data_IF_606492310114
#
_entry.id   IF_606492310114
#
_cell.length_a   1.000
_cell.length_b   1.000
_cell.length_c   1.000
_cell.angle_alpha   90.00
_cell.angle_beta   90.00
_cell.angle_gamma   90.00
#
_symmetry.space_group_name_H-M   'P 1'
#
loop_
_entity.id
_entity.type
_entity.pdbx_description
1 polymer ?
#
# COMPACT_ATOMS: atom_id res chain seq x y z
N UNK A 1 -9.34 -11.60 12.06
CA UNK A 1 -9.10 -10.81 13.94
C UNK A 1 -9.78 -11.17 15.17
N UNK A 2 -10.91 -12.53 14.79
CA UNK A 2 -11.41 -13.13 16.02
C UNK A 2 -10.35 -13.34 16.73
N UNK A 3 -10.44 -12.65 18.27
CA UNK A 3 -9.75 -13.13 19.88
C UNK A 3 -8.32 -12.82 19.39
N UNK A 4 -7.76 -12.34 18.95
CA UNK A 4 -6.40 -11.61 19.10
C UNK A 4 -5.64 -11.82 20.04
N UNK A 5 -6.60 -10.38 20.85
CA UNK A 5 -6.01 -9.33 22.02
C UNK A 5 -6.21 -10.63 23.41
N UNK A 6 -7.11 -10.74 23.37
CA UNK A 6 -6.96 -12.55 24.45
C UNK A 6 -5.85 -13.36 24.12
N UNK A 7 -5.24 -13.62 22.86
CA UNK A 7 -3.89 -14.51 22.39
C UNK A 7 -2.62 -14.11 23.04
N UNK A 8 -2.53 -12.25 22.73
CA UNK A 8 -1.88 -11.43 23.03
C UNK A 8 -1.62 -11.28 24.72
N UNK A 9 -2.68 -11.15 25.55
CA UNK A 9 -2.83 -10.98 27.06
C UNK A 9 -2.18 -12.55 27.57
N UNK A 10 -1.96 -13.59 27.27
CA UNK A 10 -1.59 -15.08 27.58
C UNK A 10 0.03 -15.35 27.16
N UNK A 11 0.64 -14.28 26.51
CA UNK A 11 1.93 -14.38 26.14
C UNK A 11 2.92 -14.39 27.33
N UNK A 12 3.67 -15.40 27.95
CA UNK A 12 4.56 -15.55 28.59
C UNK A 12 5.81 -14.10 28.17
N UNK A 13 5.79 -14.11 27.11
CA UNK A 13 7.23 -12.74 26.61
C UNK A 13 6.33 -12.41 25.25
N UNK A 14 6.43 -10.76 25.45
CA UNK A 14 5.07 -10.22 24.42
C UNK A 14 6.33 -10.15 22.77
N UNK A 15 5.84 -10.08 21.97
CA UNK A 15 6.42 -10.01 20.79
C UNK A 15 7.37 -9.02 20.54
N UNK A 16 8.68 -9.33 19.93
CA UNK A 16 9.30 -8.17 19.67
C UNK A 16 9.24 -7.88 18.70
N UNK A 17 8.82 -6.26 18.20
CA UNK A 17 9.06 -6.08 16.80
C UNK A 17 10.27 -5.03 16.43
N UNK A 18 10.71 -5.55 15.53
CA UNK A 18 11.89 -4.58 15.02
C UNK A 18 11.02 -3.58 13.57
N UNK A 19 11.41 -2.34 14.03
CA UNK A 19 10.92 -1.39 12.96
C UNK A 19 11.88 -0.67 12.06
N UNK A 20 12.10 -0.86 10.81
CA UNK A 20 12.99 0.26 9.95
C UNK A 20 12.25 1.63 9.00
N UNK A 21 13.00 2.09 10.05
CA UNK A 21 12.31 3.73 9.18
C UNK A 21 11.54 4.46 10.41
N UNK A 22 11.47 5.15 10.59
CA UNK A 22 11.23 6.04 12.39
C UNK A 22 10.13 7.29 11.73
N UNK A 23 9.63 7.35 10.28
CA UNK A 23 9.51 8.10 9.77
C UNK A 23 7.80 7.90 10.66
N UNK A 24 6.77 9.28 9.93
CA UNK A 24 5.64 9.65 10.19
C UNK A 24 4.76 7.84 10.23
N UNK A 25 4.90 7.02 9.34
CA UNK A 25 3.78 5.87 9.87
C UNK A 25 5.00 4.63 11.04
N UNK A 26 5.97 4.95 10.66
CA UNK A 26 6.51 3.83 12.16
C UNK A 26 6.43 4.70 13.27
N UNK A 27 6.42 6.09 13.39
CA UNK A 27 6.06 6.55 15.11
C UNK A 27 5.07 6.23 14.97
N UNK A 28 3.89 5.98 14.56
CA UNK A 28 2.17 6.11 14.84
C UNK A 28 2.36 4.59 15.54
N UNK A 29 2.25 4.50 14.50
CA UNK A 29 2.60 2.64 14.89
C UNK A 29 3.54 2.35 16.23
N UNK A 30 4.57 2.46 16.25
CA UNK A 30 5.17 2.31 17.85
C UNK A 30 4.47 3.20 18.80
N UNK A 31 3.24 4.57 18.84
CA UNK A 31 2.88 4.74 19.80
C UNK A 31 1.86 3.87 19.98
N UNK A 32 1.17 2.89 19.61
CA UNK A 32 0.46 1.86 19.52
C UNK A 32 1.17 0.65 19.89
N UNK A 33 1.91 0.42 19.33
CA UNK A 33 2.99 -0.83 20.10
C UNK A 33 2.98 -0.72 21.90
N UNK A 34 3.28 0.34 22.16
CA UNK A 34 3.56 0.60 23.66
C UNK A 34 2.39 0.77 24.42
N UNK A 35 1.29 0.58 23.42
CA UNK A 35 -0.16 0.42 24.68
C UNK A 35 -1.30 -0.65 24.27
N UNK A 36 -0.88 -1.33 23.58
CA UNK A 36 -1.07 -2.97 22.88
C UNK A 36 -0.07 -4.30 24.19
N UNK A 37 -1.23 -4.58 24.80
CA UNK A 37 -0.53 -5.36 25.72
C UNK A 37 0.13 -6.69 24.97
N UNK A 38 0.87 -7.48 25.52
CA UNK A 38 1.75 -8.42 24.55
C UNK A 38 2.38 -8.29 23.06
N UNK A 39 2.91 -7.26 23.31
CA UNK A 39 4.10 -6.47 21.82
C UNK A 39 4.50 -5.58 22.54
N UNK A 40 5.84 -5.15 21.94
CA UNK A 40 7.12 -4.28 22.14
C UNK A 40 7.59 -3.89 20.94
N UNK A 41 8.17 -2.55 21.13
CA UNK A 41 9.00 -2.12 19.77
C UNK A 41 10.34 -2.28 20.50
N UNK A 42 11.04 -3.31 20.03
CA UNK A 42 12.44 -3.71 20.80
C UNK A 42 13.64 -3.06 20.00
N UNK A 43 13.41 -3.07 18.91
CA UNK A 43 14.28 -2.58 18.06
C UNK A 43 13.98 -1.58 16.68
N UNK A 44 14.83 -0.13 16.97
CA UNK A 44 14.39 0.94 15.64
C UNK A 44 15.59 0.68 14.96
N UNK A 45 15.30 0.87 13.37
CA UNK A 45 16.71 0.46 12.72
C UNK A 45 16.44 2.33 11.98
N UNK A 46 17.32 3.12 12.08
CA UNK A 46 17.06 4.41 11.43
C UNK A 46 18.33 5.11 10.80
N UNK A 47 18.31 5.43 9.08
CA UNK A 47 19.49 5.82 8.96
C UNK A 47 20.01 7.63 9.96
N UNK A 48 18.94 8.03 10.41
CA UNK A 48 18.96 8.97 11.22
C UNK A 48 18.83 8.74 12.81
N UNK A 49 19.63 8.42 13.78
CA UNK A 49 19.46 8.19 14.59
C UNK A 49 18.87 9.00 15.46
N UNK A 50 18.84 10.24 15.66
CA UNK A 50 17.88 11.35 16.08
C UNK A 50 16.57 11.13 15.93
N UNK A 51 15.72 10.37 14.56
CA UNK A 51 14.77 10.58 14.33
C UNK A 51 14.09 9.07 15.20
N UNK A 52 15.05 7.93 15.17
CA UNK A 52 14.75 6.79 15.71
C UNK A 52 14.70 6.79 17.70
N UNK A 53 15.52 7.88 17.89
CA UNK A 53 15.61 8.28 19.46
C UNK A 53 14.21 9.23 19.35
N UNK A 54 13.93 10.23 18.45
CA UNK A 54 12.13 10.73 18.48
C UNK A 54 11.18 10.26 19.19
N UNK A 55 11.06 8.92 17.98
CA UNK A 55 10.16 7.79 17.91
C UNK A 55 9.88 7.43 19.06
N UNK A 56 11.06 7.18 19.93
CA UNK A 56 10.49 6.01 21.03
C UNK A 56 10.40 6.85 22.27
N UNK A 57 11.05 8.29 22.21
CA UNK A 57 10.27 9.28 23.21
C UNK A 57 8.91 9.48 22.91
N UNK A 58 8.07 9.95 21.88
CA UNK A 58 7.05 9.64 21.61
C UNK A 58 5.74 8.95 22.17
N UNK A 59 6.40 7.34 21.54
CA UNK A 59 5.62 6.42 22.27
C UNK A 59 5.76 5.76 23.75
N UNK A 60 6.78 7.08 24.48
CA UNK A 60 6.24 7.08 25.45
C UNK A 60 7.77 6.84 26.32
N UNK A 61 8.87 5.60 25.60
CA UNK A 61 9.66 4.86 25.73
C UNK A 61 10.46 5.82 26.78
N UNK A 62 11.16 5.57 27.90
CA UNK A 62 12.19 6.27 29.10
C UNK A 62 13.27 6.16 28.24
N UNK A 63 14.19 7.41 28.14
CA UNK A 63 15.38 7.78 27.56
C UNK A 63 16.43 6.76 28.01
N UNK A 64 16.33 6.40 29.22
CA UNK A 64 17.12 5.48 29.76
C UNK A 64 16.55 3.98 29.91
N UNK A 65 15.87 3.65 29.28
CA UNK A 65 15.66 2.01 28.45
C UNK A 65 15.94 2.04 27.01
N UNK A 66 16.63 3.20 26.72
CA UNK A 66 17.20 3.28 25.06
C UNK A 66 18.48 2.91 24.81
N UNK A 67 18.81 2.17 24.33
CA UNK A 67 20.62 2.12 24.22
C UNK A 67 21.05 1.80 22.72
N UNK A 68 22.15 2.77 22.05
CA UNK A 68 22.60 2.45 21.18
C UNK A 68 23.08 1.06 21.09
N UNK A 69 22.89 0.30 19.89
CA UNK A 69 23.90 -1.23 19.27
C UNK A 69 23.89 -1.30 17.95
N UNK A 70 25.41 -1.70 16.98
CA UNK A 70 25.57 -2.02 15.94
C UNK A 70 25.78 -2.54 15.53
N UNK A 71 25.58 -4.12 16.15
CA UNK A 71 25.33 -5.23 15.48
C UNK A 71 24.57 -6.35 16.17
N UNK A 72 24.35 -7.54 15.77
CA UNK A 72 23.44 -8.06 16.50
C UNK A 72 23.46 -8.61 17.97
N UNK A 73 24.78 -9.14 17.92
CA UNK A 73 25.19 -9.44 19.92
C UNK A 73 24.85 -8.14 20.83
N UNK A 74 25.51 -7.00 20.44
CA UNK A 74 25.08 -5.89 21.06
C UNK A 74 23.89 -5.62 21.07
N UNK A 75 22.57 -5.89 20.31
CA UNK A 75 21.40 -5.52 20.26
C UNK A 75 20.41 -7.00 21.16
N UNK A 76 20.98 -7.86 21.00
CA UNK A 76 20.30 -9.09 21.81
C UNK A 76 20.77 -8.85 23.48
N UNK A 77 21.98 -8.17 23.62
CA UNK A 77 22.28 -8.14 24.62
C UNK A 77 21.34 -6.69 25.65
N UNK A 78 20.71 -6.08 24.70
CA UNK A 78 20.34 -4.45 25.23
C UNK A 78 18.60 -5.24 25.15
N UNK A 79 18.26 -6.45 24.57
CA UNK A 79 16.79 -7.00 24.83
C UNK A 79 16.93 -7.96 25.58
N UNK A 80 17.96 -8.40 26.24
CA UNK A 80 18.12 -9.43 27.33
C UNK A 80 17.71 -8.68 28.47
N UNK A 81 18.45 -7.28 28.64
CA UNK A 81 18.19 -5.91 29.84
C UNK A 81 16.86 -5.98 30.09
N UNK A 82 16.29 -6.52 29.32
CA UNK A 82 15.03 -5.66 28.74
C UNK A 82 14.65 -4.06 28.56
N UNK A 83 15.77 -3.94 28.12
CA UNK A 83 15.74 -2.41 27.10
C UNK A 83 15.43 -2.47 25.62
N UNK A 84 15.69 -1.47 25.31
CA UNK A 84 15.36 -0.99 23.78
C UNK A 84 16.65 -0.80 23.24
N UNK A 85 16.51 -1.44 21.71
CA UNK A 85 17.72 -1.14 20.72
C UNK A 85 17.65 0.24 19.68
N UNK A 86 18.30 1.14 19.92
CA UNK A 86 18.66 1.69 18.49
C UNK A 86 19.52 1.27 17.91
N UNK A 87 19.74 1.48 16.64
CA UNK A 87 20.77 1.10 15.60
C UNK A 87 20.54 2.50 14.08
N UNK A 88 21.38 2.27 13.25
CA UNK A 88 21.54 2.77 12.07
C UNK A 88 22.15 1.89 11.02
N UNK A 89 21.74 0.52 11.38
CA UNK A 89 21.95 -0.76 10.78
C UNK A 89 20.93 -1.69 10.18
N UNK A 90 20.08 -1.57 9.25
CA UNK A 90 18.65 -2.28 9.45
C UNK A 90 19.44 -3.72 9.29
N UNK A 91 20.65 -4.23 8.86
CA UNK A 91 20.66 -5.44 9.12
C UNK A 91 21.03 -6.30 10.29
N UNK A 92 21.83 -5.43 11.31
CA UNK A 92 21.56 -5.66 12.32
C UNK A 92 20.54 -5.88 13.25
N UNK A 93 19.37 -4.88 12.95
CA UNK A 93 18.22 -5.08 13.57
C UNK A 93 17.43 -6.91 12.78
N UNK A 94 17.39 -6.62 11.54
CA UNK A 94 17.30 -8.29 11.10
C UNK A 94 17.59 -9.29 12.09
N UNK A 95 18.95 -9.53 12.16
CA UNK A 95 19.79 -10.45 12.59
C UNK A 95 19.78 -10.99 13.51
N UNK A 96 18.96 -9.72 14.36
CA UNK A 96 18.77 -9.76 16.54
C UNK A 96 17.19 -10.78 16.41
N UNK A 97 17.10 -10.99 17.47
CA UNK A 97 16.14 -11.68 18.57
C UNK A 97 14.59 -10.99 18.47
N UNK A 98 14.45 -10.64 17.16
CA UNK A 98 13.05 -9.83 16.87
C UNK A 98 11.97 -10.91 16.57
N UNK A 99 10.76 -11.08 15.98
CA UNK A 99 10.00 -12.34 16.20
C UNK A 99 9.31 -11.25 14.55
N UNK A 100 9.16 -10.23 14.49
CA UNK A 100 8.47 -9.29 13.38
C UNK A 100 8.95 -7.96 13.25
N UNK A 101 9.25 -7.55 11.91
CA UNK A 101 9.98 -6.65 10.89
C UNK A 101 9.34 -6.13 10.44
N UNK A 102 8.95 -4.82 10.57
CA UNK A 102 7.93 -3.82 10.03
C UNK A 102 8.66 -2.76 8.93
N UNK A 103 8.87 -2.73 8.05
CA UNK A 103 9.85 -1.85 6.77
C UNK A 103 8.63 -1.32 6.59
N UNK A 104 8.86 -0.04 6.95
CA UNK A 104 8.54 1.65 6.76
C UNK A 104 9.48 2.52 6.55
N UNK A 105 10.03 2.24 5.37
CA UNK A 105 10.88 3.40 4.91
C UNK A 105 10.24 3.75 4.30
N UNK A 106 9.46 3.12 3.50
CA UNK A 106 9.07 4.09 1.79
C UNK A 106 9.81 4.36 0.90
N UNK A 107 10.91 3.74 0.76
CA UNK A 107 11.61 3.41 -0.30
C UNK A 107 11.89 2.37 -1.11
N UNK A 108 11.43 1.96 -2.39
CA UNK A 108 11.20 1.15 -2.56
C UNK A 108 12.27 -0.55 -2.54
N UNK A 109 13.49 -0.06 -3.06
CA UNK A 109 14.74 -0.71 -3.57
C UNK A 109 14.81 -1.03 -1.94
N UNK A 110 15.10 -0.12 -0.56
CA UNK A 110 15.53 -0.35 0.23
C UNK A 110 14.57 -1.46 0.95
N UNK A 111 13.23 -1.03 0.87
CA UNK A 111 12.04 -1.87 1.38
C UNK A 111 12.15 -3.48 0.92
N UNK A 112 12.25 -3.35 -0.74
CA UNK A 112 12.76 -5.08 -0.99
C UNK A 112 13.68 -5.34 -0.83
N UNK A 113 15.17 -5.17 -0.29
CA UNK A 113 16.30 -5.77 0.42
C UNK A 113 15.54 -5.73 1.59
N UNK A 114 14.90 -5.20 2.22
CA UNK A 114 15.15 -5.29 3.80
C UNK A 114 14.04 -6.59 3.90
N UNK A 115 12.91 -6.78 3.05
CA UNK A 115 11.76 -7.81 3.58
C UNK A 115 12.55 -9.21 2.84
N UNK A 116 13.23 -8.90 1.96
CA UNK A 116 13.88 -10.02 1.36
C UNK A 116 14.77 -10.77 2.63
N UNK A 117 15.92 -10.24 3.11
CA UNK A 117 16.88 -10.47 4.18
C UNK A 117 15.85 -10.77 5.07
N UNK A 118 15.01 -10.70 5.42
CA UNK A 118 13.86 -10.57 6.77
C UNK A 118 13.26 -11.48 6.63
N UNK A 119 13.13 -11.93 5.65
CA UNK A 119 12.42 -13.54 5.73
C UNK A 119 13.43 -15.08 5.60
N UNK A 120 14.41 -14.20 4.89
CA UNK A 120 16.23 -15.32 4.52
C UNK A 120 16.32 -15.96 5.85
N UNK A 121 16.40 -14.52 7.31
CA UNK A 121 16.66 -14.76 8.62
C UNK A 121 15.27 -14.95 9.28
N UNK A 122 14.38 -15.70 9.08
CA UNK A 122 13.29 -16.54 9.33
C UNK A 122 12.47 -15.41 10.51
N UNK A 123 12.31 -14.19 9.77
CA UNK A 123 11.38 -13.33 10.45
C UNK A 123 10.27 -12.88 9.80
N UNK A 124 9.14 -12.89 10.66
CA UNK A 124 7.86 -12.36 9.77
C UNK A 124 7.84 -10.72 8.84
N UNK A 125 7.30 -10.41 7.86
CA UNK A 125 7.40 -9.12 7.55
C UNK A 125 6.00 -8.37 7.60
N UNK A 126 6.24 -7.21 8.26
CA UNK A 126 4.82 -6.32 7.58
C UNK A 126 5.68 -5.17 6.90
N UNK A 127 5.01 -5.08 5.59
CA UNK A 127 5.15 -4.07 4.48
C UNK A 127 4.78 -2.81 4.76
N UNK A 128 4.56 -1.87 5.02
CA UNK A 128 4.46 -0.78 4.72
C UNK A 128 4.79 -0.14 3.15
N UNK A 129 6.21 -0.22 2.72
CA UNK A 129 6.39 0.45 1.52
C UNK A 129 5.52 -0.33 0.25
N UNK A 130 4.13 -0.03 0.38
CA UNK A 130 3.85 -0.22 -0.59
C UNK A 130 4.02 -0.81 -1.90
N UNK A 131 4.92 0.43 -2.42
CA UNK A 131 5.54 0.45 -3.94
C UNK A 131 6.30 -0.87 -4.19
N UNK A 132 7.49 -1.03 -2.55
CA UNK A 132 8.41 -2.08 -3.33
C UNK A 132 6.88 -3.43 -3.72
N UNK A 133 6.34 -3.75 -3.26
CA UNK A 133 4.73 -4.76 -2.92
C UNK A 133 4.36 -4.77 -4.82
N UNK A 134 4.49 -3.98 -5.25
CA UNK A 134 3.87 -3.42 -7.00
C UNK A 134 4.71 -3.75 -7.41
N UNK A 135 5.97 -3.98 -7.10
CA UNK A 135 6.79 -4.24 -8.22
C UNK A 135 7.72 -5.90 -7.89
N UNK A 136 8.00 -6.45 -6.60
CA UNK A 136 8.57 -7.85 -6.56
C UNK A 136 7.89 -8.44 -4.56
N UNK A 137 6.21 -7.95 -4.80
CA UNK A 137 5.43 -8.33 -3.85
C UNK A 137 5.35 -9.84 -3.96
N UNK A 138 5.06 -10.51 -5.02
CA UNK A 138 4.82 -11.77 -5.80
C UNK A 138 5.67 -12.86 -5.52
N UNK A 139 7.12 -12.53 -5.60
CA UNK A 139 8.28 -13.24 -5.23
C UNK A 139 8.93 -13.29 -3.84
N UNK A 140 8.22 -11.96 -3.16
CA UNK A 140 8.72 -11.78 -1.37
C UNK A 140 7.39 -13.04 -0.72
N UNK A 141 6.00 -12.58 -1.22
CA UNK A 141 5.42 -13.59 -0.88
C UNK A 141 5.64 -14.62 -1.01
N UNK A 142 5.80 -15.35 -2.47
CA UNK A 142 6.51 -17.17 -2.84
C UNK A 142 7.79 -17.17 -1.44
N UNK A 143 8.68 -16.09 -1.72
CA UNK A 143 9.68 -16.74 -0.55
C UNK A 143 9.60 -16.83 1.19
N UNK A 144 8.67 -16.18 1.58
CA UNK A 144 7.94 -16.02 2.85
C UNK A 144 7.34 -17.49 3.13
N UNK A 145 6.34 -17.97 2.63
CA UNK A 145 6.14 -19.39 2.69
C UNK A 145 7.03 -20.31 2.15
N UNK A 146 8.32 -20.57 1.35
CA UNK A 146 9.07 -21.58 1.82
C UNK A 146 9.73 -21.17 3.07
N UNK A 147 9.78 -20.10 3.55
CA UNK A 147 10.87 -20.36 4.67
C UNK A 147 10.22 -19.97 5.71
N UNK A 148 8.78 -20.32 5.93
CA UNK A 148 7.71 -20.64 6.54
C UNK A 148 7.35 -19.72 7.38
N UNK A 149 7.43 -18.06 7.19
CA UNK A 149 7.09 -17.25 7.82
C UNK A 149 5.82 -16.88 6.67
N UNK A 150 5.24 -15.38 7.73
CA UNK A 150 4.81 -14.98 7.04
C UNK A 150 5.32 -13.40 6.22
N UNK A 151 4.45 -13.22 5.13
CA UNK A 151 5.05 -11.54 4.56
C UNK A 151 3.52 -11.33 4.12
N UNK A 152 3.19 -9.80 4.56
CA UNK A 152 2.22 -9.28 4.81
C UNK A 152 2.58 -7.07 4.40
N UNK A 153 1.31 -7.59 3.64
CA UNK A 153 0.89 -5.99 3.75
C UNK A 153 0.07 -5.46 4.92
N UNK A 154 0.82 -3.76 5.16
CA UNK A 154 0.45 -3.37 6.62
C UNK A 154 -1.62 -3.18 6.52
N UNK A 155 -1.95 -3.55 7.92
CA UNK A 155 -3.29 -3.56 8.25
C UNK A 155 -3.76 -1.68 8.39
N UNK A 156 -4.73 -1.24 8.28
CA UNK A 156 -4.86 0.03 8.41
C UNK A 156 -4.63 0.94 7.20
N UNK A 157 -3.75 0.12 6.43
CA UNK A 157 -3.34 0.97 5.18
C UNK A 157 -4.56 0.52 4.06
N UNK A 158 -4.78 1.33 2.99
CA UNK A 158 -6.42 0.82 2.20
C UNK A 158 -5.83 -0.48 1.24
N UNK A 159 -4.90 -0.90 1.03
CA UNK A 159 -5.00 -2.20 0.04
C UNK A 159 -4.97 -3.45 1.21
N UNK A 160 -4.38 -3.52 2.25
CA UNK A 160 -4.89 -3.85 3.05
C UNK A 160 -6.08 -4.36 3.87
N UNK A 161 -7.00 -3.42 3.80
CA UNK A 161 -8.66 -3.60 4.25
C UNK A 161 -9.35 -3.58 3.22
N UNK A 162 -8.37 -3.27 2.11
CA UNK A 162 -9.64 -3.98 0.82
C UNK A 162 -9.88 -5.24 0.73
N UNK A 163 -8.69 -5.80 0.89
CA UNK A 163 -8.37 -7.25 1.08
C UNK A 163 -9.36 -8.22 2.04
N UNK A 164 -9.27 -7.36 3.41
CA UNK A 164 -10.08 -7.80 4.04
C UNK A 164 -11.75 -7.98 3.72
N UNK A 165 -12.09 -6.57 3.32
CA UNK A 165 -13.50 -6.80 2.99
C UNK A 165 -13.77 -7.43 1.59
N UNK A 166 -12.50 -8.07 0.60
CA UNK A 166 -12.66 -9.11 -0.17
C UNK A 166 -12.92 -10.56 0.37
N UNK A 167 -11.93 -11.12 1.00
CA UNK A 167 -11.98 -11.74 1.61
C UNK A 167 -13.30 -12.40 2.36
N UNK A 168 -13.80 -11.31 2.97
CA UNK A 168 -15.16 -11.57 3.92
C UNK A 168 -16.60 -11.94 2.50
N UNK A 169 -16.45 -10.91 1.48
CA UNK A 169 -17.52 -10.98 0.52
C UNK A 169 -17.83 -12.61 -0.07
N UNK A 170 -15.98 -12.73 -0.29
CA UNK A 170 -15.93 -14.44 -1.50
C UNK A 170 -16.37 -15.33 0.01
N UNK A 171 -16.14 -15.32 1.26
CA UNK A 171 -16.36 -16.31 2.15
C UNK A 171 -17.75 -16.27 2.34
N UNK A 172 -18.76 -14.79 2.10
CA UNK A 172 -20.20 -15.59 2.64
C UNK A 172 -21.32 -15.54 0.80
N UNK A 173 -20.37 -15.76 0.30
CA UNK A 173 -20.80 -16.31 -0.94
C UNK A 173 -21.23 -15.02 -2.04
N UNK A 174 -21.01 -14.10 -1.48
CA UNK A 174 -20.90 -12.84 -2.86
C UNK A 174 -19.48 -12.59 -3.70
N UNK A 175 -20.45 -12.28 -5.00
CA UNK A 175 -19.25 -12.10 -6.33
C UNK A 175 -19.35 -10.93 -5.65
N UNK A 176 -17.31 -10.50 -6.39
CA UNK A 176 -17.26 -8.78 -6.22
C UNK A 176 -16.94 -8.71 -7.64
N UNK A 177 -17.62 -7.54 -7.54
CA UNK A 177 -17.70 -6.55 -9.05
C UNK A 177 -16.78 -5.72 -9.02
N UNK A 178 -16.38 -5.00 -7.87
CA UNK A 178 -15.53 -3.51 -7.84
C UNK A 178 -15.06 -3.67 -5.98
N UNK A 179 -13.64 -3.45 -6.12
CA UNK A 179 -13.40 -3.05 -5.25
C UNK A 179 -11.95 -2.19 -4.97
N UNK A 180 -12.31 -0.70 -3.96
CA UNK A 180 -11.37 0.37 -4.25
C UNK A 180 -11.53 0.59 -2.79
N UNK A 181 -10.44 2.10 -2.86
CA UNK A 181 -10.42 2.99 -2.57
C UNK A 181 -11.31 4.41 -2.75
N UNK A 182 -11.59 5.62 -2.19
CA UNK A 182 -11.55 7.11 -2.30
C UNK A 182 -10.48 7.95 -2.45
N UNK A 183 -10.11 8.85 -3.30
CA UNK A 183 -9.36 9.65 -3.49
C UNK A 183 -10.10 10.94 -3.88
N UNK A 184 -9.42 12.17 -3.68
CA UNK A 184 -9.59 13.05 -4.62
C UNK A 184 -8.37 12.99 -5.92
N UNK A 185 -9.27 13.24 -6.97
CA UNK A 185 -9.09 13.33 -8.02
C UNK A 185 -10.00 13.79 -9.22
N UNK A 186 -9.14 14.38 -10.61
CA UNK A 186 -9.59 15.15 -11.30
C UNK A 186 -7.94 15.33 -12.57
N UNK A 187 -8.47 15.16 -13.60
CA UNK A 187 -7.60 14.56 -14.87
C UNK A 187 -6.80 15.41 -14.49
N UNK A 188 -7.30 16.53 -14.79
CA UNK A 188 -5.55 17.92 -14.87
C UNK A 188 -4.31 17.36 -13.69
N UNK A 189 -5.04 17.28 -12.94
CA UNK A 189 -3.92 16.65 -11.42
C UNK A 189 -2.89 15.80 -11.60
N UNK A 190 -3.06 15.01 -12.86
CA UNK A 190 -2.01 13.78 -13.79
C UNK A 190 -1.00 14.96 -14.01
N UNK A 191 -0.96 15.67 -14.26
CA UNK A 191 0.36 16.91 -14.81
C UNK A 191 0.64 18.09 -13.65
N UNK A 192 0.44 17.89 -13.04
CA UNK A 192 0.28 18.74 -11.67
C UNK A 192 1.86 18.52 -10.85
N UNK A 193 2.98 19.06 -9.91
CA UNK A 193 4.52 19.16 -9.89
C UNK A 193 4.22 19.43 -8.67
N UNK A 194 5.53 18.92 -7.78
CA UNK A 194 5.85 19.15 -6.16
C UNK A 194 6.20 20.74 -6.67
N UNK A 195 5.58 21.62 -6.94
CA UNK A 195 5.76 23.24 -7.09
C UNK A 195 4.59 23.90 -6.69
N UNK A 196 3.25 23.44 -6.88
CA UNK A 196 1.73 24.02 -6.83
C UNK A 196 1.15 22.93 -6.01
N UNK A 197 1.79 21.86 -5.20
CA UNK A 197 0.99 20.64 -4.84
C UNK A 197 -0.08 21.32 -3.48
N UNK A 198 0.84 21.46 -2.42
CA UNK A 198 -0.19 22.51 -1.20
C UNK A 198 -1.20 23.86 -1.97
N UNK A 199 -0.94 23.81 -3.14
CA UNK A 199 -1.85 24.87 -2.91
C UNK A 199 -3.40 24.62 -3.78
N UNK A 200 -2.87 23.38 -4.41
CA UNK A 200 -4.02 22.51 -4.78
C UNK A 200 -4.65 21.56 -3.75
N UNK A 201 -4.06 21.38 -2.17
CA UNK A 201 -4.68 20.66 -1.53
C UNK A 201 -5.49 21.70 -0.65
N UNK A 202 -5.10 22.98 -0.64
CA UNK A 202 -5.28 24.35 0.18
C UNK A 202 -5.31 24.39 0.89
N UNK A 203 -3.85 24.21 1.20
CA UNK A 203 -3.09 24.61 2.74
C UNK A 203 -2.23 25.83 2.68
N UNK A 204 -2.61 26.50 4.06
CA UNK A 204 -2.16 27.77 4.14
C UNK A 204 -0.37 27.68 4.19
N UNK A 205 0.09 28.85 3.58
CA UNK A 205 1.68 28.57 3.73
C UNK A 205 2.27 28.67 5.12
N UNK A 206 1.40 29.23 6.14
CA UNK A 206 1.86 28.85 7.63
C UNK A 206 1.54 27.83 7.93
N UNK A 207 1.04 26.66 7.47
CA UNK A 207 1.03 25.30 7.63
C UNK A 207 1.88 24.45 7.28
N UNK A 208 2.40 25.08 5.83
CA UNK A 208 3.55 24.24 4.92
C UNK A 208 4.85 24.79 5.42
N UNK A 209 4.91 26.39 6.05
CA UNK A 209 6.27 26.75 6.66
C UNK A 209 6.58 25.74 8.24
N UNK A 210 5.62 25.36 8.59
CA UNK A 210 5.94 24.98 10.30
C UNK A 210 5.50 23.09 9.98
N UNK A 211 5.20 22.35 8.89
CA UNK A 211 4.99 21.29 9.05
C UNK A 211 6.15 20.81 7.75
N UNK A 212 6.89 19.47 8.61
CA UNK A 212 8.28 19.07 7.04
C UNK A 212 7.33 18.04 6.19
N UNK A 213 6.45 18.57 5.74
CA UNK A 213 6.06 18.15 4.31
C UNK A 213 6.94 17.52 3.50
N UNK A 214 6.70 16.83 2.25
CA UNK A 214 7.23 15.84 1.42
C UNK A 214 6.67 16.26 0.21
N UNK A 215 6.21 16.82 -0.74
CA UNK A 215 5.86 17.95 -1.86
C UNK A 215 5.81 16.55 -2.99
N UNK A 216 6.56 15.30 -2.98
CA UNK A 216 6.63 14.49 -4.07
C UNK A 216 5.54 13.52 -3.45
N UNK A 217 5.34 13.25 -2.34
CA UNK A 217 4.24 12.13 -1.67
C UNK A 217 3.05 12.95 -1.62
N UNK A 218 2.89 14.09 -1.34
CA UNK A 218 1.68 14.63 -1.20
C UNK A 218 1.38 14.81 -3.04
N UNK A 219 1.93 15.50 -3.83
CA UNK A 219 1.57 15.13 -5.23
C UNK A 219 1.04 13.74 -5.97
N UNK A 220 1.65 12.26 -5.23
CA UNK A 220 1.63 11.23 -5.43
C UNK A 220 0.23 10.86 -5.34
N UNK A 221 -0.55 11.40 -4.53
CA UNK A 221 -1.60 11.51 -4.22
C UNK A 221 -2.55 12.05 -5.11
N UNK A 222 -2.49 12.97 -5.37
CA UNK A 222 -3.41 13.85 -6.82
C UNK A 222 -3.17 13.19 -7.75
N UNK A 223 -1.82 13.47 -8.58
CA UNK A 223 -1.67 12.68 -9.77
C UNK A 223 -2.10 11.27 -10.31
N UNK A 224 -2.89 10.73 -9.59
CA UNK A 224 -3.18 9.03 -9.73
C UNK A 224 -1.86 8.17 -9.42
N UNK A 225 -1.51 8.11 -9.01
CA UNK A 225 0.05 7.51 -8.71
C UNK A 225 -0.05 6.33 -7.55
N UNK A 226 -0.53 7.32 -6.31
CA UNK A 226 -0.56 6.48 -5.07
C UNK A 226 -1.92 5.76 -5.46
N UNK A 227 -3.14 5.96 -5.85
CA UNK A 227 -4.33 5.50 -5.98
C UNK A 227 -3.75 4.25 -7.05
N UNK A 228 -2.97 4.13 -8.38
CA UNK A 228 -2.54 3.47 -9.00
C UNK A 228 -1.93 2.47 -8.53
N UNK A 229 -0.54 2.35 -7.25
CA UNK A 229 -0.05 1.62 -6.54
C UNK A 229 -0.60 1.25 -5.75
N UNK A 230 -1.84 1.24 -4.94
CA UNK A 230 -2.90 0.80 -4.07
C UNK A 230 -3.66 -0.31 -4.47
N UNK A 231 -3.96 -0.18 -5.60
CA UNK A 231 -5.22 -0.65 -6.09
C UNK A 231 -4.24 -1.42 -7.19
N UNK A 232 -2.99 -1.82 -7.70
CA UNK A 232 -2.40 -2.63 -7.94
C UNK A 232 -2.05 -3.59 -6.74
N UNK A 233 -1.43 -2.88 -5.08
CA UNK A 233 -1.80 -3.97 -4.36
C UNK A 233 -2.63 -4.79 -4.10
N UNK A 234 -3.86 -4.62 -4.20
CA UNK A 234 -5.16 -4.95 -4.29
C UNK A 234 -5.69 -5.56 -5.27
N UNK A 235 -5.59 -5.69 -6.21
CA UNK A 235 -5.36 -7.00 -7.79
C UNK A 235 -4.23 -7.75 -7.53
N UNK A 236 -3.35 -7.66 -7.27
CA UNK A 236 -2.26 -8.80 -7.29
C UNK A 236 -2.74 -9.38 -5.77
N UNK A 237 -3.54 -9.16 -4.89
CA UNK A 237 -4.17 -9.78 -3.75
C UNK A 237 -5.38 -10.40 -3.77
N UNK A 238 -5.89 -10.19 -4.90
CA UNK A 238 -7.10 -10.90 -5.27
C UNK A 238 -7.80 -11.06 -6.44
N UNK A 239 -7.01 -11.08 -6.97
CA UNK A 239 -6.99 -11.41 -9.29
C UNK A 239 -8.39 -10.51 -9.50
N UNK A 240 -8.61 -9.23 -8.98
CA UNK A 240 -9.35 -8.50 -9.40
C UNK A 240 -8.41 -7.45 -10.36
N UNK A 241 -8.78 -6.99 -11.77
CA UNK A 241 -8.17 -6.57 -12.79
C UNK A 241 -8.65 -4.88 -12.62
N UNK A 242 -7.77 -3.82 -13.43
CA UNK A 242 -8.23 -2.67 -14.20
C UNK A 242 -9.38 -2.85 -15.03
N UNK A 243 -10.59 -2.42 -15.25
CA UNK A 243 -11.60 -2.17 -16.34
C UNK A 243 -11.38 -1.62 -17.68
N UNK A 244 -10.21 -0.71 -17.46
CA UNK A 244 -9.15 0.43 -18.43
C UNK A 244 -7.67 0.59 -17.64
N UNK A 245 -7.10 0.78 -18.72
CA UNK A 245 -5.73 1.22 -18.01
C UNK A 245 -5.44 2.85 -17.23
N UNK A 246 -5.48 3.04 -16.37
CA UNK A 246 -5.17 3.70 -15.35
C UNK A 246 -6.60 4.14 -14.46
N UNK A 247 -7.48 2.62 -14.63
CA UNK A 247 -9.22 2.95 -14.23
C UNK A 247 -10.00 4.07 -14.47
N UNK A 248 -11.53 4.03 -13.77
CA UNK A 248 -12.03 4.61 -14.67
C UNK A 248 -12.31 6.09 -14.02
N UNK A 249 -12.03 5.85 -12.17
CA UNK A 249 -12.02 7.09 -11.51
C UNK A 249 -13.07 8.12 -11.33
N UNK A 250 -14.62 7.18 -11.41
CA UNK A 250 -15.39 8.44 -11.25
C UNK A 250 -15.40 8.82 -10.23
N UNK A 251 -16.50 10.15 -10.13
CA UNK A 251 -17.13 11.03 -8.82
C UNK A 251 -18.18 10.26 -8.93
N UNK A 252 -18.29 10.20 -7.65
CA UNK A 252 -19.54 9.40 -7.07
C UNK A 252 -19.76 9.56 -5.51
N UNK A 253 -21.18 10.08 -4.54
CA UNK A 253 -21.59 10.10 -3.44
C UNK A 253 -21.55 8.35 -3.34
N UNK A 254 -20.79 8.09 -1.62
CA UNK A 254 -21.17 6.75 -1.55
C UNK A 254 -22.48 6.49 -1.72
N UNK A 255 -23.96 6.66 -1.21
CA UNK A 255 -24.96 6.00 -1.90
C UNK A 255 -24.77 5.58 -3.29
N UNK A 256 -23.85 6.00 -4.32
CA UNK A 256 -23.96 5.96 -5.72
C UNK A 256 -23.24 5.12 -6.35
N UNK A 257 -22.13 4.82 -5.53
CA UNK A 257 -20.82 3.56 -5.80
C UNK A 257 -21.28 2.63 -6.58
N UNK A 258 -22.34 2.00 -5.92
CA UNK A 258 -22.81 0.23 -6.28
C UNK A 258 -23.71 0.83 -7.69
N UNK A 259 -24.63 2.47 -8.13
CA UNK A 259 -24.89 2.40 -9.32
C UNK A 259 -24.07 2.65 -10.21
N UNK A 260 -22.91 3.09 -10.04
CA UNK A 260 -21.83 3.45 -10.86
C UNK A 260 -20.90 2.15 -11.42
N UNK A 261 -20.43 1.60 -10.45
CA UNK A 261 -19.43 0.61 -10.17
C UNK A 261 -19.92 -0.80 -10.46
N UNK A 262 -20.95 -0.84 -11.44
CA UNK A 262 -21.55 -2.19 -12.05
C UNK A 262 -21.58 -2.10 -14.01
N UNK A 263 -21.72 -3.00 -14.12
CA UNK A 263 -21.99 -3.53 -15.42
C UNK A 263 -22.79 -2.79 -16.05
N UNK A 264 -22.21 -2.43 -17.70
CA UNK A 264 -22.99 -1.25 -18.06
C UNK A 264 -24.32 -2.22 -18.94
N UNK A 265 -24.61 -3.53 -19.20
CA UNK A 265 -25.91 -4.35 -19.08
C UNK A 265 -26.37 -3.96 -18.27
N UNK A 266 -26.32 -3.66 -16.72
CA UNK A 266 -27.08 -3.14 -15.90
C UNK A 266 -26.74 -1.80 -15.46
N UNK A 267 -26.69 -1.08 -16.16
CA UNK A 267 -26.48 0.63 -16.25
C UNK A 267 -25.72 1.05 -15.34
N UNK A 268 -24.94 0.73 -15.39
CA UNK A 268 -23.25 0.93 -14.54
C UNK A 268 -22.28 1.37 -15.70
N UNK A 269 -20.73 1.60 -15.43
CA UNK A 269 -19.96 2.17 -16.51
C UNK A 269 -18.65 0.78 -16.68
N UNK A 270 -18.90 -0.25 -16.08
CA UNK A 270 -17.45 -1.04 -16.34
C UNK A 270 -18.26 -2.02 -17.50
N UNK A 271 -17.27 -2.88 -17.98
CA UNK A 271 -17.32 -3.77 -18.90
C UNK A 271 -17.67 -4.75 -18.60
N UNK A 272 -16.36 -5.01 -17.46
CA UNK A 272 -16.27 -6.81 -16.76
C UNK A 272 -16.60 -6.45 -15.26
N UNK A 273 -16.80 -7.55 -14.77
CA UNK A 273 -17.29 -7.46 -13.50
C UNK A 273 -15.63 -8.40 -12.86
N UNK A 274 -15.55 -8.38 -11.55
CA UNK A 274 -14.16 -8.41 -11.00
C UNK A 274 -12.94 -7.22 -10.91
N UNK A 275 -13.42 -6.09 -10.61
CA UNK A 275 -12.68 -4.64 -10.94
C UNK A 275 -11.93 -4.24 -9.57
N UNK A 276 -10.69 -3.81 -10.21
CA UNK A 276 -10.16 -2.80 -8.78
C UNK A 276 -10.51 -1.06 -9.59
N UNK A 277 -11.08 -0.32 -8.75
CA UNK A 277 -11.41 1.01 -9.49
C UNK A 277 -10.67 1.93 -7.75
N UNK A 278 -10.88 3.19 -8.07
CA UNK A 278 -10.98 4.28 -7.32
C UNK A 278 -11.99 5.05 -7.45
N UNK A 279 -12.82 5.86 -6.07
CA UNK A 279 -13.89 6.79 -6.51
C UNK A 279 -13.29 8.25 -6.39
N UNK A 280 -13.85 8.82 -7.27
CA UNK A 280 -13.09 10.38 -6.90
C UNK A 280 -13.65 11.22 -5.94
N UNK A 281 -13.55 11.96 -5.02
CA UNK A 281 -14.09 12.72 -3.90
C UNK A 281 -14.44 13.98 -4.53
N UNK A 282 -13.77 14.80 -5.89
CA UNK A 282 -13.81 15.64 -6.26
C UNK A 282 -14.54 15.30 -7.92
N UNK A 283 -15.58 16.21 -8.37
CA UNK A 283 -16.14 16.75 -9.54
C UNK A 283 -15.29 16.96 -10.54
N UNK A 284 -15.53 16.77 -11.87
CA UNK A 284 -14.60 17.79 -12.48
C UNK A 284 -14.23 18.79 -12.91
N UNK A 285 -15.17 19.77 -12.31
CA UNK A 285 -14.70 21.24 -11.97
C UNK A 285 -14.29 21.77 -10.67
N UNK A 286 -13.74 20.63 -10.37
CA UNK A 286 -13.40 20.35 -8.99
C UNK A 286 -14.42 20.97 -7.66
N UNK A 287 -15.46 20.90 -7.69
CA UNK A 287 -15.97 21.03 -6.65
C UNK A 287 -15.85 19.67 -5.75
N UNK A 288 -16.11 19.90 -4.44
CA UNK A 288 -16.19 18.36 -3.37
C UNK A 288 -17.65 17.58 -3.72
N UNK A 289 -17.47 16.38 -3.49
CA UNK A 289 -18.35 15.30 -3.21
C UNK A 289 -19.05 15.64 -2.08
N UNK A 290 -20.12 15.59 -1.51
CA UNK A 290 -20.65 16.13 -0.59
C UNK A 290 -20.60 14.91 0.85
N UNK A 291 -21.00 13.16 0.34
CA UNK A 291 -21.02 12.19 0.95
C UNK A 291 -20.23 11.22 0.53
N UNK A 292 -18.48 11.46 0.20
CA UNK A 292 -17.45 11.16 -0.69
C UNK A 292 -16.97 10.39 0.47
N UNK A 293 -16.16 9.03 -0.03
CA UNK A 293 -14.92 8.16 0.61
C UNK A 293 -13.99 8.43 0.21
N UNK A 294 -13.27 9.50 0.60
CA UNK A 294 -11.36 9.71 0.52
C UNK A 294 -10.81 8.88 1.39
N UNK A 295 -11.44 9.22 2.79
CA UNK A 295 -10.48 8.33 3.44
C UNK A 295 -10.85 6.75 4.02
N UNK A 296 -11.89 6.07 3.05
CA UNK A 296 -12.36 4.69 3.17
C UNK A 296 -12.56 3.88 1.77
N UNK A 297 -12.59 2.58 2.04
CA UNK A 297 -12.37 1.75 0.95
C UNK A 297 -13.82 0.76 0.90
N UNK A 298 -14.05 0.42 -0.15
CA UNK A 298 -15.40 0.13 -0.59
C UNK A 298 -15.65 -1.73 -1.19
N UNK A 299 -16.44 -2.33 -0.96
CA UNK A 299 -16.62 -3.36 -2.12
C UNK A 299 -17.99 -3.32 -2.68
N UNK A 300 -17.96 -3.44 -4.43
CA UNK A 300 -19.22 -3.33 -4.70
C UNK A 300 -19.52 -5.29 -4.89
N UNK A 301 -20.53 -5.71 -4.13
CA UNK A 301 -20.91 -6.67 -4.72
C UNK A 301 -22.34 -7.29 -5.62
N UNK A 302 -22.23 -8.45 -5.95
CA UNK A 302 -23.39 -9.24 -6.81
C UNK A 302 -24.19 -10.34 -6.03
N UNK A 303 -24.95 -10.37 -5.36
CA UNK A 303 -25.66 -11.49 -4.62
C UNK A 303 -26.11 -12.49 -6.09
N UNK A 304 -25.95 -13.75 -6.42
CA UNK A 304 -26.26 -14.79 -7.33
C UNK A 304 -27.58 -15.43 -7.07
N UNK A 305 -28.11 -15.48 -5.74
CA UNK A 305 -29.17 -16.02 -5.59
C UNK A 305 -30.35 -15.02 -5.21
N UNK A 306 -31.69 -15.31 -6.04
CA UNK A 306 -32.55 -14.24 -6.40
C UNK A 306 -33.35 -14.17 -4.93
N UNK A 307 -33.25 -14.77 -4.10
CA UNK A 307 -33.82 -14.74 -3.06
C UNK A 307 -33.13 -13.99 -1.78
N UNK A 308 -31.93 -14.39 -2.14
CA UNK A 308 -30.72 -13.48 -1.30
C UNK A 308 -31.02 -11.78 -1.61
N UNK A 309 -30.89 -11.62 -3.57
CA UNK A 309 -31.45 -10.46 -3.64
C UNK A 309 -32.51 -9.60 -3.13
N UNK A 310 -33.37 -10.55 -2.60
CA UNK A 310 -34.90 -10.01 -2.89
C UNK A 310 -35.23 -9.86 -1.01
N UNK A 311 -34.19 -10.39 -0.58
CA UNK A 311 -33.64 -10.13 0.83
C UNK A 311 -32.86 -8.89 0.98
N UNK A 312 -31.84 -8.68 0.65
CA UNK A 312 -31.09 -7.50 0.50
C UNK A 312 -31.50 -6.44 -0.05
N UNK A 313 -32.52 -6.31 -1.12
CA UNK A 313 -33.66 -5.10 -1.18
C UNK A 313 -33.95 -4.84 0.08
N UNK A 314 -34.98 -5.42 0.64
CA UNK A 314 -35.70 -5.56 1.83
C UNK A 314 -34.90 -4.09 2.82
N UNK A 315 -33.88 -4.58 2.86
CA UNK A 315 -32.72 -3.93 3.92
C UNK A 315 -32.15 -2.61 2.89
N UNK A 316 -32.44 -2.50 1.54
CA UNK A 316 -31.86 -1.26 0.96
C UNK A 316 -32.67 0.14 2.00
N UNK A 317 -31.93 1.13 1.79
CA UNK A 317 -32.45 2.32 2.29
C UNK A 317 -32.52 2.49 4.02
N UNK A 318 -32.21 0.95 4.63
CA UNK A 318 -31.88 0.82 6.17
C UNK A 318 -30.63 0.70 6.97
N UNK A 319 -29.90 0.95 6.29
CA UNK A 319 -28.31 0.95 6.54
C UNK A 319 -27.45 0.05 5.38
N UNK A 320 -27.88 -0.10 4.16
CA UNK A 320 -27.05 -0.97 2.98
C UNK A 320 -27.52 0.04 1.66
N UNK A 321 -26.41 0.33 1.07
CA UNK A 321 -26.74 1.17 -0.22
C UNK A 321 -26.97 0.09 -1.39
N UNK A 322 -27.85 -0.57 -1.84
CA UNK A 322 -28.61 -1.73 -3.19
C UNK A 322 -29.23 -1.26 -4.17
N UNK A 323 -28.29 -1.97 -5.30
CA UNK A 323 -29.15 -1.02 -6.75
C UNK A 323 -29.26 -2.64 -7.63
N UNK A 324 -30.81 -2.46 -8.38
CA UNK A 324 -30.89 -3.59 -9.41
C UNK A 324 -31.95 -4.72 -8.59
N UNK A 325 -32.80 -3.99 -7.64
CA UNK A 325 -33.35 -4.90 -7.08
C UNK A 325 -32.91 -5.75 -6.21
N UNK A 326 -32.03 -5.56 -5.61
CA UNK A 326 -30.69 -6.09 -4.61
C UNK A 326 -29.93 -6.81 -5.36
N UNK A 327 -30.03 -6.88 -6.52
CA UNK A 327 -28.65 -7.28 -7.07
C UNK A 327 -27.58 -7.22 -7.02
N UNK A 328 -27.25 -5.63 -6.82
CA UNK A 328 -25.91 -5.42 -6.79
C UNK A 328 -26.06 -4.51 -5.01
N UNK A 329 -24.94 -4.84 -4.35
CA UNK A 329 -24.66 -4.14 -3.04
C UNK A 329 -23.19 -3.09 -2.80
N UNK A 330 -22.81 -2.28 -1.64
CA UNK A 330 -22.37 -1.44 -1.42
C UNK A 330 -22.22 -1.77 0.18
N UNK A 331 -20.83 -2.65 0.22
CA UNK A 331 -20.46 -2.32 1.41
C UNK A 331 -19.03 -1.51 1.54
N UNK A 332 -19.11 -0.56 2.51
CA UNK A 332 -17.48 0.35 2.74
C UNK A 332 -17.32 0.41 4.34
N UNK A 333 -16.00 1.14 4.08
CA UNK A 333 -15.65 1.38 5.86
C UNK A 333 -14.86 2.50 5.10
N UNK A 334 -15.88 3.62 6.13
CA UNK A 334 -15.94 5.14 5.61
C UNK A 334 -14.45 6.06 6.23
N UNK A 335 -13.32 5.09 7.33
CA UNK A 335 -11.92 5.36 7.20
C UNK A 335 -10.85 4.47 7.38
N UNK A 336 -9.61 4.71 7.10
CA UNK A 336 -8.56 4.08 7.50
C UNK A 336 -7.55 4.35 8.19
N UNK A 337 -6.76 4.03 9.26
CA UNK A 337 -6.21 4.37 10.30
C UNK A 337 -4.79 3.93 10.00
N UNK A 338 -3.39 4.48 9.06
CA UNK A 338 -2.46 3.86 8.88
C UNK A 338 -1.40 4.48 9.87
N UNK A 339 -0.24 3.39 10.21
CA UNK A 339 0.31 2.79 11.64
C UNK A 339 -0.74 2.76 12.49
N UNK A 340 -1.81 3.49 13.08
CA UNK A 340 -2.16 2.94 14.03
C UNK A 340 -3.15 1.55 14.27
N UNK A 341 -3.60 1.06 12.67
CA UNK A 341 -4.20 -0.58 12.87
C UNK A 341 -3.10 -1.44 12.73
N UNK A 342 -1.99 -0.93 12.16
CA UNK A 342 -0.71 -1.73 11.84
C UNK A 342 -0.39 -3.04 12.70
N UNK A 343 -0.55 -3.27 14.04
CA UNK A 343 -0.46 -4.15 15.16
C UNK A 343 -1.52 -5.28 14.94
N UNK A 344 -2.35 -4.95 14.15
CA UNK A 344 -3.20 -6.22 13.46
C UNK A 344 -1.95 -6.98 12.88
N UNK A 345 -1.57 -6.72 11.96
CA UNK A 345 -0.67 -7.66 10.51
C UNK A 345 0.41 -8.22 11.81
N UNK A 346 0.31 -7.27 12.74
CA UNK A 346 1.95 -7.93 13.90
C UNK A 346 1.18 -8.92 14.86
N UNK A 347 -0.27 -8.91 15.19
CA UNK A 347 -0.09 -9.96 15.55
C UNK A 347 -0.82 -11.24 14.64
N UNK A 348 -1.37 -10.81 13.82
CA UNK A 348 -1.37 -12.00 12.89
C UNK A 348 -0.37 -12.61 12.46
N UNK A 349 0.67 -12.35 11.95
CA UNK A 349 1.84 -12.91 11.76
C UNK A 349 2.28 -13.83 12.64
N UNK A 350 2.74 -13.02 13.95
CA UNK A 350 3.48 -13.25 15.02
C UNK A 350 2.78 -15.01 15.32
N UNK A 351 1.18 -14.90 15.59
CA UNK A 351 0.13 -15.51 16.77
C UNK A 351 -0.40 -16.62 15.75
N UNK A 352 -0.56 -16.41 14.26
CA UNK A 352 -1.02 -17.44 13.38
C UNK A 352 -0.46 -17.64 12.15
N UNK A 353 0.72 -16.95 11.78
CA UNK A 353 1.17 -17.43 10.60
C UNK A 353 0.57 -16.56 9.29
N UNK A 354 -0.37 -16.22 9.32
CA UNK A 354 -1.41 -15.41 8.71
C UNK A 354 -1.27 -13.81 8.18
N UNK A 355 -1.07 -13.84 6.85
CA UNK A 355 -0.92 -12.29 6.45
C UNK A 355 -2.33 -11.54 6.22
N UNK A 356 -2.82 -10.47 6.64
CA UNK A 356 -3.96 -9.28 6.52
C UNK A 356 -4.17 -9.15 5.04
N UNK A 357 -3.50 -8.96 4.41
CA UNK A 357 -3.20 -9.12 3.02
C UNK A 357 -1.81 -9.24 2.14
N UNK A 358 -1.66 -10.57 1.09
CA UNK A 358 -0.14 -10.58 0.61
C UNK A 358 -0.71 -10.57 -1.18
N UNK A 359 0.24 -10.95 -2.16
CA UNK A 359 0.06 -10.65 -3.61
C UNK A 359 -0.20 -12.09 -3.36
N UNK A 360 -1.21 -12.92 -4.29
CA UNK A 360 -1.34 -14.11 -4.30
C UNK A 360 -0.72 -14.33 -5.99
N UNK A 361 -0.71 -13.51 -6.83
CA UNK A 361 -0.70 -13.84 -8.15
C UNK A 361 -0.01 -12.45 -8.48
N UNK A 362 0.41 -11.88 -10.12
CA UNK A 362 0.71 -10.54 -10.95
C UNK A 362 0.16 -10.75 -11.75
N UNK A 363 -1.22 -9.75 -11.28
CA UNK A 363 -2.58 -9.63 -12.59
C UNK A 363 -2.37 -8.14 -12.83
N UNK A 364 -1.85 -7.28 -12.22
CA UNK A 364 -1.50 -6.17 -12.35
C UNK A 364 0.04 -5.38 -12.27
N UNK A 365 0.03 -4.27 -13.05
CA UNK A 365 1.61 -3.78 -13.24
C UNK A 365 0.87 -2.10 -12.41
N UNK A 366 1.96 -1.20 -12.14
CA UNK A 366 2.12 0.38 -12.47
C UNK A 366 2.87 0.66 -13.17
N UNK A 367 2.62 1.03 -14.20
CA UNK A 367 3.84 1.77 -15.25
C UNK A 367 3.56 2.95 -15.50
N UNK A 368 4.84 3.95 -15.84
CA UNK A 368 4.89 5.44 -15.75
C UNK A 368 4.61 5.59 -17.13
N UNK A 369 3.76 7.04 -17.28
CA UNK A 369 3.06 7.74 -18.24
C UNK A 369 3.67 9.32 -18.40
N UNK A 370 4.33 9.68 -19.32
CA UNK A 370 4.85 11.03 -19.38
C UNK A 370 3.88 12.13 -19.23
N UNK A 371 4.47 13.24 -18.04
CA UNK A 371 3.41 14.42 -17.87
C UNK A 371 3.31 15.24 -18.92
N UNK A 372 4.56 15.43 -19.81
CA UNK A 372 5.35 15.85 -20.68
C UNK A 372 5.56 15.10 -21.82
N UNK A 373 6.14 15.92 -22.87
CA UNK A 373 7.16 15.42 -23.70
C UNK A 373 8.59 15.61 -23.18
N UNK A 374 9.09 14.15 -22.87
CA UNK A 374 10.69 13.96 -22.49
C UNK A 374 11.76 13.56 -23.56
N UNK A 375 12.83 14.38 -23.61
CA UNK A 375 13.76 14.50 -24.52
C UNK A 375 15.20 13.24 -24.27
N UNK A 376 15.80 12.86 -24.80
CA UNK A 376 16.88 12.13 -24.53
C UNK A 376 18.08 13.06 -23.70
N UNK A 377 18.52 12.19 -22.71
CA UNK A 377 19.00 12.92 -21.64
C UNK A 377 18.83 13.42 -20.55
N UNK A 378 17.03 13.65 -20.31
CA UNK A 378 16.56 14.21 -19.36
C UNK A 378 16.37 12.34 -18.67
N UNK A 379 16.41 13.08 -17.00
CA UNK A 379 16.26 11.89 -16.09
C UNK A 379 14.56 12.22 -15.05
N UNK A 380 14.31 11.08 -15.17
CA UNK A 380 12.99 10.50 -14.54
C UNK A 380 12.95 10.68 -13.07
N UNK A 381 12.07 11.23 -12.56
CA UNK A 381 11.89 11.58 -11.34
C UNK A 381 10.67 10.92 -10.59
N UNK A 382 10.49 9.91 -10.94
CA UNK A 382 9.62 8.88 -10.12
C UNK A 382 7.98 9.43 -9.51
N UNK A 383 8.01 8.92 -8.65
CA UNK A 383 6.55 9.44 -8.12
C UNK A 383 6.07 10.35 -6.88
N UNK A 384 5.04 10.98 -7.97
CA UNK A 384 4.69 12.50 -7.76
C UNK A 384 5.55 13.69 -8.14
N UNK A 385 6.89 13.62 -9.40
CA UNK A 385 7.58 14.31 -9.74
C UNK A 385 7.12 15.06 -10.88
N UNK A 386 7.52 15.74 -11.47
CA UNK A 386 7.65 16.72 -12.78
C UNK A 386 7.64 15.84 -14.03
N UNK A 387 8.15 14.21 -14.00
CA UNK A 387 8.26 13.73 -15.62
C UNK A 387 7.33 12.60 -16.04
N UNK A 388 7.30 11.92 -14.82
CA UNK A 388 6.19 10.79 -15.32
C UNK A 388 5.14 10.71 -13.87
N UNK A 389 3.40 10.42 -14.39
CA UNK A 389 3.14 9.14 -13.00
C UNK A 389 2.40 7.97 -13.21
N UNK A 390 2.11 7.48 -12.23
CA UNK A 390 1.75 5.86 -12.27
C UNK A 390 0.56 5.87 -12.72
N UNK A 391 0.20 4.91 -13.89
CA UNK A 391 -0.99 4.19 -13.90
C UNK A 391 -0.82 2.63 -14.33
N UNK A 392 -2.30 2.47 -13.30
CA UNK A 392 -2.94 1.11 -13.56
C UNK A 392 -3.14 0.15 -14.96
N UNK A 393 -2.44 -0.85 -15.09
CA UNK A 393 -2.83 -1.73 -16.39
C UNK A 393 -2.86 -3.34 -15.72
N UNK A 394 -3.10 -4.04 -16.69
CA UNK A 394 -3.20 -5.47 -16.76
C UNK A 394 -1.45 -5.93 -17.06
N UNK A 395 -1.55 -7.02 -16.03
CA UNK A 395 0.02 -7.14 -16.06
C UNK A 395 0.69 -7.92 -17.47
N UNK A 396 -0.22 -8.71 -17.96
CA UNK A 396 -0.31 -9.39 -19.59
C UNK A 396 -0.07 -8.16 -20.52
N UNK A 397 -0.99 -7.07 -20.00
CA UNK A 397 -0.90 -5.87 -21.29
C UNK A 397 0.40 -5.36 -21.65
N UNK A 398 1.25 -4.52 -19.84
CA UNK A 398 2.78 -4.33 -19.62
C UNK A 398 3.64 -5.06 -20.47
N UNK A 399 3.55 -6.22 -20.01
CA UNK A 399 4.27 -7.45 -20.61
C UNK A 399 4.84 -7.04 -21.73
N UNK A 400 3.66 -7.32 -22.84
CA UNK A 400 3.33 -7.41 -24.30
C UNK A 400 3.41 -6.10 -25.06
N UNK A 401 3.72 -4.91 -23.84
CA UNK A 401 3.64 -3.84 -24.72
C UNK A 401 5.27 -3.25 -24.58
N UNK A 402 6.04 -4.35 -23.26
CA UNK A 402 7.63 -3.91 -22.82
C UNK A 402 7.48 -2.48 -22.06
N UNK A 403 6.37 -2.24 -21.44
CA UNK A 403 6.41 -1.20 -20.27
C UNK A 403 7.24 -1.30 -19.17
N UNK A 404 7.60 -0.12 -18.73
CA UNK A 404 8.44 -0.69 -17.15
C UNK A 404 7.98 -0.21 -15.95
N UNK A 405 7.69 -1.14 -15.37
CA UNK A 405 7.30 -1.32 -13.87
C UNK A 405 7.97 0.22 -13.22
N UNK A 406 6.97 1.04 -12.36
CA UNK A 406 6.85 2.29 -12.53
C UNK A 406 7.93 2.86 -11.25
N UNK A 407 8.08 2.11 -10.44
CA UNK A 407 8.90 2.04 -9.27
C UNK A 407 10.65 1.63 -9.81
N UNK A 408 11.05 1.34 -10.97
CA UNK A 408 12.34 1.15 -11.60
C UNK A 408 12.76 2.41 -12.66
N UNK A 409 11.94 3.16 -12.61
CA UNK A 409 11.84 4.44 -13.07
C UNK A 409 12.63 5.39 -12.51
N UNK A 410 13.00 5.43 -11.46
CA UNK A 410 13.50 6.54 -10.14
C UNK A 410 14.93 6.80 -10.80
N UNK A 411 15.23 7.38 -11.05
CA UNK A 411 16.52 8.22 -11.46
C UNK A 411 17.07 7.16 -13.01
N UNK A 412 16.52 7.27 -13.65
CA UNK A 412 16.33 6.48 -14.91
C UNK A 412 16.65 7.43 -16.38
N UNK A 413 17.49 6.88 -17.17
CA UNK A 413 18.21 8.06 -18.00
C UNK A 413 16.88 8.05 -19.09
N UNK A 414 16.39 8.94 -19.94
CA UNK A 414 15.72 8.85 -20.98
C UNK A 414 16.81 9.04 -22.24
N UNK A 415 16.81 7.84 -22.75
CA UNK A 415 17.44 7.24 -24.49
C UNK A 415 16.90 8.06 -25.69
N UNK A 416 15.20 7.53 -25.38
CA UNK A 416 14.56 8.29 -26.64
C UNK A 416 13.15 9.57 -26.33
N UNK A 417 12.74 10.19 -27.22
CA UNK A 417 12.08 11.38 -27.24
C UNK A 417 10.60 10.05 -26.75
N UNK A 418 9.83 10.84 -25.53
CA UNK A 418 8.72 10.29 -25.08
C UNK A 418 7.68 11.19 -25.12
N UNK A 419 6.45 11.01 -25.73
CA UNK A 419 5.73 12.57 -26.04
C UNK A 419 4.87 12.05 -24.77
N UNK A 420 4.38 13.29 -23.93
CA UNK A 420 3.11 13.51 -23.29
C UNK A 420 1.96 12.31 -23.19
N UNK A 421 1.51 11.67 -22.09
CA UNK A 421 0.78 10.48 -22.26
C UNK A 421 1.42 9.24 -22.48
N UNK A 422 2.60 8.94 -23.35
CA UNK A 422 3.27 7.82 -23.57
C UNK A 422 3.02 7.31 -22.54
N UNK A 423 3.39 5.77 -22.74
CA UNK A 423 3.70 4.93 -21.27
C UNK A 423 5.11 4.92 -21.71
N UNK A 424 6.58 4.75 -20.73
CA UNK A 424 8.17 4.52 -20.99
C UNK A 424 7.80 3.08 -21.38
N UNK A 425 8.74 2.92 -21.82
CA UNK A 425 8.88 1.20 -22.27
C UNK A 425 10.35 1.14 -22.06
N UNK A 426 11.01 -0.29 -21.97
CA UNK A 426 12.20 -0.58 -21.76
C UNK A 426 12.93 0.11 -22.80
N UNK A 427 13.06 0.37 -24.06
CA UNK A 427 13.67 1.01 -25.26
C UNK A 427 13.96 2.21 -24.90
N UNK A 428 13.30 2.90 -24.30
CA UNK A 428 12.92 4.07 -24.00
C UNK A 428 14.04 5.10 -23.10
N UNK A 429 14.46 4.26 -22.05
CA UNK A 429 15.27 4.88 -20.91
C UNK A 429 16.23 3.70 -20.73
N UNK A 430 17.30 3.92 -19.76
CA UNK A 430 18.56 3.49 -19.20
C UNK A 430 18.35 3.26 -17.77
N UNK A 431 17.83 2.33 -17.34
CA UNK A 431 17.35 1.44 -15.90
C UNK A 431 18.81 1.22 -15.04
N UNK A 432 18.96 1.70 -13.52
CA UNK A 432 19.62 1.30 -12.61
C UNK A 432 19.52 0.07 -12.49
N UNK A 433 20.05 -1.11 -13.26
CA UNK A 433 19.83 -2.63 -13.01
C UNK A 433 20.75 -3.52 -12.05
N UNK A 434 21.78 -2.31 -11.11
CA UNK A 434 22.73 -2.62 -10.14
C UNK A 434 21.52 -2.53 -8.94
N UNK A 435 20.50 -2.15 -8.66
CA UNK A 435 19.57 -1.73 -7.39
C UNK A 435 19.16 -3.17 -7.63
N UNK A 436 18.92 -3.48 -6.22
CA UNK A 436 18.61 -4.85 -5.30
C UNK A 436 16.94 -4.96 -5.97
N UNK A 437 16.01 -4.10 -6.33
CA UNK A 437 14.57 -4.52 -6.52
C UNK A 437 14.61 -4.62 -8.12
N UNK A 438 15.49 -4.25 -8.90
CA UNK A 438 15.78 -4.52 -10.51
C UNK A 438 16.07 -6.10 -10.48
N UNK A 439 17.11 -6.24 -9.55
CA UNK A 439 17.59 -7.47 -9.79
C UNK A 439 16.46 -8.90 -9.31
N UNK A 440 16.09 -8.30 -7.96
CA UNK A 440 14.68 -9.33 -7.73
C UNK A 440 13.64 -9.43 -8.65
N UNK A 441 13.12 -8.17 -9.23
CA UNK A 441 12.80 -8.40 -10.41
C UNK A 441 12.61 -9.00 -11.69
N UNK A 442 13.85 -9.14 -11.90
CA UNK A 442 14.47 -10.33 -13.05
C UNK A 442 14.10 -11.54 -12.48
N UNK A 443 14.49 -12.00 -11.72
CA UNK A 443 14.25 -13.29 -10.53
C UNK A 443 12.84 -13.65 -10.86
N UNK A 444 12.10 -12.71 -10.51
CA UNK A 444 10.09 -12.76 -10.81
C UNK A 444 10.10 -13.12 -11.71
N UNK A 445 10.60 -12.27 -12.65
CA UNK A 445 9.93 -12.62 -14.20
C UNK A 445 10.49 -14.01 -14.68
N UNK A 446 11.77 -14.32 -14.39
CA UNK A 446 12.17 -15.50 -14.79
C UNK A 446 11.63 -16.67 -14.39
N UNK A 447 10.47 -16.34 -12.87
CA UNK A 447 10.26 -17.64 -11.89
C UNK A 447 8.32 -17.47 -12.75
N UNK A 448 8.10 -16.89 -12.91
CA UNK A 448 6.53 -16.12 -13.53
C UNK A 448 6.54 -16.26 -15.18
N UNK A 449 7.98 -16.67 -15.68
CA UNK A 449 7.48 -16.65 -17.39
C UNK A 449 7.18 -15.01 -18.02
N UNK A 450 8.22 -14.22 -16.87
CA UNK A 450 7.47 -12.80 -18.02
C UNK A 450 8.75 -12.65 -18.37
#
# INVERSE_FOLDING_TARGET
MLNIPAKLGKLDEPIRVGVIGAGLFGTKLMDQIEVVDGMTTSVVADINEQAGRSAFEEAGVPDDAVRTADDPAEIEAVLDDGDRALTTDANALIRSDVDVVVESTGVPNVGAKNAYEAIRHGKHVVMVTVEAETVVGPILAETAEKHGVTYSMVYGDQPSVIVELYDWAQTVGLEVVAAGKGNPYVEEYQYGTPDDIFDRFGFSEEYVEESELNPYMYNSFLDGTKPAVEMCAVANATGLKPDVPGMHLPSAEIPEIQEVLRPKEDGGILENTGVVDTVSSLYPDESEVDDDISFGVFIVTRAQNVDVQQYLDQMGGSGMYVANEGKYQLFYRPYHLPGVEATVSIANAALRNEPTGAPRDHVAEVVGRAKRTLEPGETLDGGGGYTVYGSLEDAETAKEQDHVPFELLDDADVTATIERDEVVTFDQVDLDEDTFIYKLRQVQDELYGN
#
